data_IF_116611605637
#
_entry.id   IF_116611605637
#
_cell.length_a   1.000
_cell.length_b   1.000
_cell.length_c   1.000
_cell.angle_alpha   90.00
_cell.angle_beta   90.00
_cell.angle_gamma   90.00
#
_symmetry.space_group_name_H-M   'P 1'
#
loop_
_entity.id
_entity.type
_entity.pdbx_description
1 polymer ?
#
# COMPACT_ATOMS: atom_id res chain seq x y z
N UNK A 1 19.32 -14.76 -17.34
CA UNK A 1 18.06 -12.87 -17.48
C UNK A 1 17.73 -12.60 -18.93
N UNK A 2 16.43 -13.38 -18.55
CA UNK A 2 15.75 -13.03 -20.17
C UNK A 2 14.98 -11.25 -19.53
N UNK A 3 15.14 -10.38 -20.69
CA UNK A 3 14.29 -9.02 -20.26
C UNK A 3 12.99 -9.01 -20.73
N UNK A 4 12.13 -9.07 -19.73
CA UNK A 4 10.38 -9.19 -20.03
C UNK A 4 9.99 -7.64 -19.62
N UNK A 5 9.50 -7.42 -20.76
CA UNK A 5 8.64 -5.67 -20.47
C UNK A 5 7.32 -6.83 -20.91
N UNK A 6 6.42 -6.57 -19.50
CA UNK A 6 5.19 -6.75 -19.32
C UNK A 6 4.84 -5.06 -19.29
N UNK A 7 4.04 -5.04 -20.48
CA UNK A 7 2.98 -3.72 -20.29
C UNK A 7 1.61 -3.86 -19.45
N UNK A 8 1.58 -3.56 -18.28
CA UNK A 8 -0.41 -3.59 -17.95
C UNK A 8 -0.67 -2.06 -17.86
N UNK A 9 -1.92 -2.23 -19.07
CA UNK A 9 -3.08 -1.07 -19.28
C UNK A 9 -3.80 -1.67 -18.30
N UNK A 10 -4.14 -0.38 -18.01
CA UNK A 10 -5.72 -0.37 -17.10
C UNK A 10 -7.06 -0.93 -17.79
N UNK A 11 -6.97 -2.07 -18.91
CA UNK A 11 -8.00 -2.11 -19.63
C UNK A 11 -8.96 -3.58 -19.20
N UNK A 12 -10.02 -3.13 -18.46
CA UNK A 12 -10.52 -4.10 -18.06
C UNK A 12 -11.35 -5.42 -18.82
N UNK A 13 -11.13 -6.36 -18.32
CA UNK A 13 -10.82 -7.50 -19.25
C UNK A 13 -9.87 -8.61 -19.32
N UNK A 14 -9.32 -8.11 -19.48
CA UNK A 14 -7.15 -8.45 -20.09
C UNK A 14 -6.85 -9.12 -18.69
N UNK A 15 -6.10 -10.39 -19.48
CA UNK A 15 -5.62 -11.66 -18.47
C UNK A 15 -4.60 -10.55 -17.88
N UNK A 16 -4.31 -10.58 -16.71
CA UNK A 16 -3.34 -9.87 -15.71
C UNK A 16 -3.74 -8.33 -15.23
N UNK A 17 -4.96 -8.16 -15.39
CA UNK A 17 -5.44 -6.74 -15.13
C UNK A 17 -5.14 -6.26 -13.55
N UNK A 18 -4.84 -7.15 -12.67
CA UNK A 18 -4.27 -7.23 -11.00
C UNK A 18 -3.19 -7.25 -10.87
N UNK A 19 -2.20 -7.17 -11.96
CA UNK A 19 -0.32 -7.76 -11.56
C UNK A 19 0.19 -7.20 -11.28
N UNK A 20 -0.12 -6.01 -11.44
CA UNK A 20 0.12 -5.06 -10.62
C UNK A 20 0.14 -5.05 -8.88
N UNK A 21 -1.27 -4.94 -9.03
CA UNK A 21 -1.30 -5.04 -7.44
C UNK A 21 -0.64 -6.04 -6.44
N UNK A 22 -1.21 -7.53 -7.59
CA UNK A 22 -0.37 -8.68 -7.05
C UNK A 22 1.36 -8.61 -6.83
N UNK A 23 2.16 -7.59 -7.13
CA UNK A 23 3.29 -6.90 -7.52
C UNK A 23 3.48 -6.27 -6.20
N UNK A 24 2.59 -5.86 -5.20
CA UNK A 24 2.88 -4.64 -4.54
C UNK A 24 2.80 -3.11 -5.26
N UNK A 25 2.78 -3.09 -6.12
CA UNK A 25 2.52 -1.89 -7.05
C UNK A 25 1.86 -0.84 -7.33
N UNK A 26 1.96 0.38 -6.91
CA UNK A 26 0.66 1.26 -6.92
C UNK A 26 0.39 2.28 -8.34
N UNK A 27 1.27 2.47 -9.32
CA UNK A 27 1.18 3.60 -10.19
C UNK A 27 1.95 3.14 -11.53
N UNK A 28 2.55 3.66 -12.39
CA UNK A 28 2.30 3.73 -13.89
C UNK A 28 3.67 4.72 -13.81
N UNK A 29 4.75 4.86 -14.20
CA UNK A 29 5.18 3.35 -14.80
C UNK A 29 6.49 3.03 -13.47
N UNK A 30 6.17 1.56 -13.14
CA UNK A 30 7.22 0.77 -12.07
C UNK A 30 8.05 -0.20 -12.90
N UNK A 31 9.17 -0.45 -12.55
CA UNK A 31 9.93 -1.60 -13.09
C UNK A 31 10.23 -2.37 -11.64
N UNK A 32 10.65 -3.57 -12.18
CA UNK A 32 10.87 -4.55 -11.25
C UNK A 32 11.68 -5.19 -11.88
N UNK A 33 12.15 -6.46 -10.94
CA UNK A 33 13.24 -7.33 -11.37
C UNK A 33 12.25 -8.52 -10.53
N UNK A 34 11.86 -9.75 -11.44
CA UNK A 34 11.29 -10.69 -10.73
C UNK A 34 11.98 -12.00 -11.17
N UNK A 35 11.57 -13.76 -10.73
CA UNK A 35 12.40 -14.92 -10.80
C UNK A 35 11.74 -15.39 -12.11
N UNK A 36 11.90 -16.28 -12.41
CA UNK A 36 11.55 -17.28 -13.51
C UNK A 36 9.98 -17.71 -12.93
N UNK A 37 9.26 -17.98 -11.64
CA UNK A 37 8.01 -18.19 -11.13
C UNK A 37 7.08 -16.74 -11.16
N UNK A 38 8.12 -15.96 -11.88
CA UNK A 38 7.66 -14.15 -11.54
C UNK A 38 7.25 -13.35 -9.95
N UNK A 39 8.37 -13.88 -9.30
CA UNK A 39 8.26 -14.06 -7.80
C UNK A 39 9.00 -12.10 -7.94
N UNK A 40 8.87 -11.05 -6.76
CA UNK A 40 9.52 -10.21 -6.89
C UNK A 40 10.82 -10.29 -6.18
N UNK A 41 11.69 -9.65 -7.05
CA UNK A 41 13.45 -9.50 -5.91
C UNK A 41 13.62 -8.54 -6.28
N UNK A 42 13.15 -7.14 -6.84
CA UNK A 42 13.71 -6.57 -6.70
C UNK A 42 12.71 -4.71 -6.93
N UNK A 43 12.59 -3.95 -6.89
CA UNK A 43 11.76 -2.45 -7.53
C UNK A 43 12.88 -1.87 -7.94
N UNK A 44 12.38 -1.11 -8.92
CA UNK A 44 13.89 0.01 -9.13
C UNK A 44 13.44 1.10 -8.80
N UNK A 45 14.16 1.87 -7.72
CA UNK A 45 13.77 3.13 -7.21
C UNK A 45 14.28 4.08 -7.84
N UNK A 46 15.03 3.94 -8.91
CA UNK A 46 15.41 5.31 -9.91
C UNK A 46 14.93 5.00 -11.24
N UNK A 47 14.85 5.64 -12.19
CA UNK A 47 14.71 5.58 -13.57
C UNK A 47 15.92 5.73 -14.59
N UNK A 48 17.01 5.20 -13.95
CA UNK A 48 18.13 5.15 -14.64
C UNK A 48 19.33 4.31 -14.69
N UNK A 49 20.37 4.11 -15.58
CA UNK A 49 21.18 3.02 -15.70
C UNK A 49 21.54 1.98 -14.97
N UNK A 50 22.46 3.36 -13.61
CA UNK A 50 22.80 2.60 -12.12
C UNK A 50 21.47 2.21 -11.75
N UNK A 51 20.32 2.68 -11.49
CA UNK A 51 18.98 2.27 -10.68
C UNK A 51 18.66 1.07 -10.98
N UNK A 52 18.71 0.79 -12.57
CA UNK A 52 18.30 -0.84 -13.13
C UNK A 52 19.71 -1.67 -12.25
N UNK A 53 20.75 -1.30 -12.67
CA UNK A 53 22.23 -2.30 -12.55
C UNK A 53 21.65 -2.62 -10.49
N UNK A 54 21.50 -0.94 -9.75
CA UNK A 54 21.40 -1.92 -8.35
C UNK A 54 19.93 -2.47 -8.04
N UNK A 55 18.88 -2.35 -8.80
CA UNK A 55 18.14 -3.55 -8.62
C UNK A 55 18.35 -4.54 -9.12
N UNK A 56 18.94 -5.25 -9.94
CA UNK A 56 19.95 -6.38 -10.78
C UNK A 56 20.52 -7.24 -9.46
N UNK A 57 21.53 -6.21 -8.87
CA UNK A 57 22.31 -6.57 -7.78
C UNK A 57 21.56 -7.04 -6.46
N UNK A 58 20.43 -5.96 -6.27
CA UNK A 58 19.65 -6.34 -5.06
C UNK A 58 18.81 -7.46 -5.38
N UNK A 59 18.30 -7.69 -6.57
CA UNK A 59 17.93 -9.59 -6.48
C UNK A 59 18.47 -9.99 -6.64
N UNK A 60 19.50 -10.47 -6.76
CA UNK A 60 20.45 -11.38 -6.55
C UNK A 60 21.00 -11.76 -5.20
N UNK A 61 21.12 -10.41 -4.53
CA UNK A 61 21.38 -10.66 -3.03
C UNK A 61 20.11 -11.39 -2.42
N UNK A 62 18.52 -10.74 -2.74
CA UNK A 62 17.18 -11.50 -2.15
C UNK A 62 17.35 -12.85 -2.41
N UNK A 63 17.82 -13.40 -4.11
CA UNK A 63 17.87 -14.82 -4.23
C UNK A 63 18.68 -15.46 -3.16
N UNK A 64 19.86 -15.01 -3.14
CA UNK A 64 20.61 -15.43 -2.21
C UNK A 64 20.17 -16.10 -0.64
N UNK A 65 19.61 -14.76 -0.43
CA UNK A 65 19.05 -14.76 1.02
C UNK A 65 17.57 -15.74 0.78
N UNK A 66 16.81 -15.60 -0.05
CA UNK A 66 15.69 -16.65 -0.49
C UNK A 66 16.17 -18.74 -0.06
N UNK A 67 17.34 -18.31 -0.67
CA UNK A 67 17.63 -19.74 -0.80
C UNK A 67 18.58 -20.37 0.53
N UNK A 68 19.30 -19.37 0.48
CA UNK A 68 19.36 -19.78 2.45
C UNK A 68 18.69 -19.69 3.31
N UNK A 69 17.53 -19.13 3.42
CA UNK A 69 16.41 -19.44 3.96
C UNK A 69 15.77 -20.34 4.06
N UNK A 70 15.47 -20.98 2.77
CA UNK A 70 15.21 -22.43 2.46
C UNK A 70 15.69 -23.88 2.49
N UNK A 71 17.33 -23.51 2.90
CA UNK A 71 18.25 -24.18 3.75
C UNK A 71 18.38 -24.09 5.17
N UNK A 72 17.30 -22.59 5.76
CA UNK A 72 17.33 -22.97 7.28
C UNK A 72 17.84 -22.39 7.65
N UNK A 73 18.24 -20.73 7.15
CA UNK A 73 18.73 -19.39 7.92
C UNK A 73 17.67 -18.60 8.51
N UNK A 74 17.53 -19.09 9.39
CA UNK A 74 16.10 -18.11 10.23
C UNK A 74 16.17 -16.68 9.78
N UNK A 75 17.91 -16.02 9.98
CA UNK A 75 18.04 -14.52 9.57
C UNK A 75 17.78 -14.28 8.40
N UNK A 76 18.08 -14.63 7.60
CA UNK A 76 18.03 -14.96 5.92
C UNK A 76 16.43 -14.94 5.69
N UNK A 77 15.46 -15.97 6.30
CA UNK A 77 14.04 -15.80 6.05
C UNK A 77 13.39 -14.42 6.73
N UNK A 78 14.19 -13.85 7.65
CA UNK A 78 13.37 -13.60 8.44
C UNK A 78 13.50 -11.52 7.06
N UNK A 79 15.13 -11.66 7.35
CA UNK A 79 15.03 -10.56 6.28
C UNK A 79 14.77 -10.79 4.78
N UNK A 80 14.34 -11.72 3.97
CA UNK A 80 13.34 -11.93 2.75
C UNK A 80 11.96 -11.61 3.19
N UNK A 81 11.32 -11.83 3.99
CA UNK A 81 9.98 -11.25 4.88
C UNK A 81 9.84 -10.33 4.64
N UNK A 82 10.69 -9.59 5.92
CA UNK A 82 10.49 -7.65 5.94
C UNK A 82 10.66 -7.31 4.48
N UNK A 83 11.63 -7.84 3.65
CA UNK A 83 11.49 -7.01 2.26
C UNK A 83 9.92 -7.26 1.60
N UNK A 84 9.59 -8.35 1.56
CA UNK A 84 8.62 -8.56 1.09
C UNK A 84 7.08 -8.24 1.40
N UNK A 85 7.15 -7.43 2.66
CA UNK A 85 6.11 -6.93 3.32
C UNK A 85 6.57 -5.53 3.30
N UNK A 86 7.84 -5.08 3.27
CA UNK A 86 8.42 -3.37 2.85
C UNK A 86 7.37 -3.05 1.45
N UNK A 87 7.91 -4.70 0.38
CA UNK A 87 7.01 -4.01 -0.94
C UNK A 87 5.25 -4.52 -0.67
N UNK A 88 4.83 -4.71 -0.10
CA UNK A 88 3.09 -5.06 0.27
C UNK A 88 3.55 -6.17 -0.95
N UNK A 89 4.14 -6.99 -1.43
CA UNK A 89 4.30 -8.18 -2.32
C UNK A 89 3.31 -9.79 -0.84
N UNK A 90 3.14 -9.19 0.01
CA UNK A 90 2.46 -10.43 0.96
C UNK A 90 1.02 -9.78 1.44
N UNK A 91 -0.38 -10.83 1.22
CA UNK A 91 -1.38 -10.47 1.97
C UNK A 91 -1.42 -10.00 3.12
N UNK A 92 -1.68 -9.30 3.59
CA UNK A 92 -2.07 -8.37 5.19
C UNK A 92 -2.21 -9.50 6.36
N UNK A 93 -3.40 -10.85 5.95
CA UNK A 93 -3.25 -12.14 6.99
C UNK A 93 -1.80 -12.84 6.91
N UNK A 94 -0.96 -13.08 5.98
CA UNK A 94 -0.27 -13.69 5.97
C UNK A 94 1.27 -12.85 6.10
N UNK A 95 1.50 -11.92 5.97
CA UNK A 95 2.15 -11.26 6.69
C UNK A 95 1.73 -11.32 7.93
N UNK A 96 0.91 -10.62 8.79
CA UNK A 96 0.76 -10.64 10.29
C UNK A 96 1.09 -11.86 10.80
N UNK A 97 0.53 -13.15 10.32
CA UNK A 97 0.59 -14.78 10.86
C UNK A 97 2.47 -14.64 11.10
N UNK A 98 2.73 -14.26 9.97
CA UNK A 98 4.38 -14.65 9.71
C UNK A 98 5.46 -13.75 10.93
N UNK A 99 4.97 -12.27 11.16
CA UNK A 99 5.69 -11.44 11.74
C UNK A 99 5.51 -11.91 13.34
N UNK A 100 4.29 -12.33 13.67
CA UNK A 100 3.71 -12.51 14.80
C UNK A 100 4.79 -14.16 15.79
N UNK A 101 5.43 -14.64 14.21
CA UNK A 101 6.49 -15.67 14.74
C UNK A 101 8.21 -15.34 15.14
N UNK A 102 8.03 -14.32 14.35
CA UNK A 102 9.56 -13.62 14.34
C UNK A 102 10.11 -12.58 15.45
N UNK A 103 11.29 -12.50 16.18
CA UNK A 103 12.11 -11.56 16.67
C UNK A 103 12.24 -10.61 15.92
N UNK A 104 11.56 -9.24 16.68
CA UNK A 104 11.79 -7.67 15.29
C UNK A 104 12.38 -7.27 16.62
N UNK A 105 13.27 -6.63 16.22
CA UNK A 105 13.70 -5.06 17.01
C UNK A 105 12.70 -4.08 16.90
N UNK A 106 13.21 -3.32 17.64
CA UNK A 106 12.06 -1.90 17.68
C UNK A 106 11.97 -1.34 16.57
N UNK A 107 13.05 -1.15 15.46
CA UNK A 107 12.97 -0.35 14.30
C UNK A 107 12.02 -1.47 12.96
N UNK A 108 12.64 -2.60 13.32
CA UNK A 108 12.71 -3.56 12.20
C UNK A 108 10.44 -3.56 12.66
N UNK A 109 10.09 -3.82 13.87
CA UNK A 109 8.36 -3.53 14.16
C UNK A 109 7.97 -2.59 13.97
N UNK A 110 8.64 -1.26 13.83
CA UNK A 110 7.93 -0.54 13.71
C UNK A 110 7.80 0.15 12.00
N UNK A 111 8.92 -0.27 11.55
CA UNK A 111 8.33 -0.58 10.12
C UNK A 111 7.68 -1.24 9.13
N UNK A 112 7.64 -2.91 9.64
CA UNK A 112 6.96 -4.40 9.77
C UNK A 112 5.51 -3.61 9.58
N UNK A 113 5.02 -2.55 10.65
CA UNK A 113 3.52 -2.24 11.27
C UNK A 113 2.92 -1.14 10.28
N UNK A 114 4.13 -0.39 9.91
CA UNK A 114 3.61 0.85 8.80
C UNK A 114 3.08 -0.43 7.59
N UNK A 115 3.97 -0.98 6.97
CA UNK A 115 4.14 -1.64 5.82
C UNK A 115 2.70 -2.59 5.90
N UNK A 116 2.60 -3.08 6.98
CA UNK A 116 1.12 -3.78 7.13
C UNK A 116 -0.35 -2.69 7.06
N UNK A 117 0.09 -2.13 8.09
CA UNK A 117 -0.93 -1.12 7.66
C UNK A 117 -1.36 -0.74 6.07
N UNK A 118 0.02 0.15 5.57
CA UNK A 118 -0.13 -0.53 3.99
C UNK A 118 -0.52 -1.16 2.95
N UNK A 119 -0.65 -2.10 3.46
CA UNK A 119 -1.48 -3.92 2.89
C UNK A 119 -2.80 -3.70 3.32
N UNK A 120 -2.88 -3.51 4.35
CA UNK A 120 -4.22 -3.22 4.91
C UNK A 120 -5.44 -1.87 4.47
N UNK A 121 -4.77 -1.10 3.99
CA UNK A 121 -5.52 0.14 3.63
C UNK A 121 -5.70 -0.44 1.59
N UNK A 122 -4.38 -1.29 1.22
CA UNK A 122 -4.60 -1.56 -0.05
C UNK A 122 -5.27 -2.36 -0.64
N UNK A 123 -5.62 -3.84 0.53
CA UNK A 123 -6.73 -4.01 0.33
C UNK A 123 -8.11 -4.21 0.22
N UNK A 124 -8.28 -3.22 1.89
CA UNK A 124 -9.35 -2.49 1.70
C UNK A 124 -9.87 -1.43 0.29
N UNK A 125 -8.68 -0.99 -0.05
CA UNK A 125 -9.11 -0.34 -1.56
C UNK A 125 -9.67 -0.59 -2.78
N UNK A 126 -9.14 -2.01 -3.07
CA UNK A 126 -9.45 -3.00 -3.94
C UNK A 126 -10.40 -4.17 -3.58
N UNK A 127 -10.94 -4.17 -2.63
CA UNK A 127 -12.40 -5.02 -2.60
C UNK A 127 -12.96 -4.34 -3.26
N UNK A 128 -13.62 -5.82 -4.03
CA UNK A 128 -14.63 -5.56 -4.58
C UNK A 128 -15.87 -5.36 -4.27
N UNK A 129 -16.34 -5.44 -3.32
CA UNK A 129 -17.51 -5.13 -1.40
C UNK A 129 -17.08 -3.88 -1.20
N UNK A 130 -17.40 -2.25 -1.88
CA UNK A 130 -16.99 -1.06 -1.87
C UNK A 130 -17.27 -1.09 0.18
N UNK A 131 -18.77 -1.84 0.78
CA UNK A 131 -19.00 -1.67 1.74
C UNK A 131 -18.25 -1.84 2.98
N UNK A 132 -17.71 -3.03 2.02
CA UNK A 132 -16.61 -3.96 3.22
C UNK A 132 -15.40 -3.36 3.11
N UNK A 133 -14.69 -2.80 1.89
CA UNK A 133 -13.49 -1.73 1.83
C UNK A 133 -14.08 -0.56 2.65
N UNK A 134 -14.77 0.25 2.85
CA UNK A 134 -14.62 1.27 3.72
C UNK A 134 -15.14 0.92 4.73
N UNK A 135 -15.54 -0.13 5.54
CA UNK A 135 -15.80 -0.87 6.87
C UNK A 135 -14.40 -0.97 7.30
N UNK A 136 -13.31 -1.57 6.51
CA UNK A 136 -12.33 -1.79 7.11
C UNK A 136 -11.35 -0.60 7.39
N UNK A 137 -11.30 0.81 6.63
CA UNK A 137 -10.21 2.13 6.66
C UNK A 137 -11.34 2.69 7.58
N UNK A 138 -12.68 2.62 7.96
CA UNK A 138 -13.32 3.07 9.13
C UNK A 138 -12.72 2.11 10.61
N UNK A 139 -12.58 1.21 10.48
CA UNK A 139 -11.87 0.34 11.32
C UNK A 139 -10.45 1.07 11.99
N UNK A 140 -9.79 1.10 10.87
CA UNK A 140 -8.31 1.49 10.97
C UNK A 140 -8.27 2.86 12.10
N UNK A 141 -9.51 3.83 11.42
CA UNK A 141 -9.58 5.30 11.85
C UNK A 141 -9.79 5.14 13.19
N UNK A 142 -10.91 4.25 13.69
CA UNK A 142 -11.56 4.12 15.47
C UNK A 142 -10.48 3.53 15.80
N UNK A 143 -9.50 2.54 15.92
CA UNK A 143 -8.70 2.30 16.31
C UNK A 143 -7.11 3.14 16.73
N UNK A 144 -7.57 3.87 15.89
CA UNK A 144 -6.25 4.67 16.11
C UNK A 144 -4.94 4.38 15.09
N UNK A 145 -4.85 3.85 14.75
CA UNK A 145 -3.55 3.44 13.85
C UNK A 145 -3.03 3.80 12.77
N UNK A 146 -3.79 5.34 12.41
CA UNK A 146 -3.21 6.12 11.76
C UNK A 146 -1.62 6.77 12.47
N UNK A 147 -0.39 6.37 11.35
CA UNK A 147 0.61 6.83 11.96
C UNK A 147 1.30 8.36 11.03
N UNK A 148 1.72 8.76 12.10
CA UNK A 148 2.35 10.81 11.27
C UNK A 148 3.34 10.46 10.29
N UNK A 149 2.64 9.58 9.42
CA UNK A 149 3.68 9.66 8.10
C UNK A 149 2.41 10.04 7.06
N UNK A 150 2.64 11.29 6.56
CA UNK A 150 2.13 12.41 5.85
C UNK A 150 1.58 11.48 4.22
N UNK A 151 2.76 10.67 3.94
CA UNK A 151 1.63 9.71 2.82
C UNK A 151 1.03 8.51 2.96
N UNK A 152 1.33 8.06 4.23
CA UNK A 152 0.23 7.18 4.73
C UNK A 152 -0.77 7.53 5.16
N UNK A 153 -1.16 8.97 5.71
CA UNK A 153 -2.39 9.41 6.37
C UNK A 153 -3.08 10.01 4.89
N UNK A 154 -2.41 10.54 4.03
CA UNK A 154 -3.18 10.92 2.63
C UNK A 154 -3.27 9.80 1.63
N UNK A 155 -2.87 8.83 1.93
CA UNK A 155 -3.56 7.17 0.89
C UNK A 155 -4.84 7.07 2.00
N UNK A 156 -4.56 6.87 3.39
CA UNK A 156 -5.46 6.56 3.47
C UNK A 156 -6.59 7.54 4.05
N UNK A 157 -6.56 8.85 3.88
CA UNK A 157 -7.86 9.97 3.90
C UNK A 157 -8.59 9.81 2.27
N UNK A 158 -7.10 9.64 1.15
CA UNK A 158 -7.77 9.72 0.12
C UNK A 158 -8.89 8.29 -0.09
N UNK A 159 -8.56 7.11 0.22
CA UNK A 159 -9.02 5.82 -0.22
C UNK A 159 -10.76 6.11 0.75
N UNK A 160 -10.53 6.65 1.69
CA UNK A 160 -11.80 6.58 2.75
C UNK A 160 -12.72 7.21 2.24
N UNK A 161 -12.02 8.90 1.80
CA UNK A 161 -13.25 9.65 1.02
C UNK A 161 -13.89 9.43 -0.16
N UNK A 162 -13.17 8.80 -1.17
CA UNK A 162 -13.78 7.85 -2.05
C UNK A 162 -14.76 6.93 -2.14
N UNK A 163 -14.69 6.04 -0.62
CA UNK A 163 -15.66 5.02 -0.25
C UNK A 163 -16.73 5.75 -0.14
N UNK A 164 -16.27 6.29 0.95
CA UNK A 164 -17.22 7.60 1.53
C UNK A 164 -18.53 7.86 0.49
N UNK A 165 -18.25 8.72 -0.54
CA UNK A 165 -18.51 9.39 -1.81
C UNK A 165 -19.56 7.93 -2.73
N UNK A 166 -18.57 7.20 -2.79
CA UNK A 166 -19.41 5.99 -3.66
C UNK A 166 -20.33 5.24 -3.04
N UNK A 167 -20.32 5.00 -1.82
CA UNK A 167 -21.56 4.64 -1.08
C UNK A 167 -22.76 5.69 -0.57
N UNK A 168 -22.47 7.07 -0.59
CA UNK A 168 -23.50 8.08 -0.20
C UNK A 168 -23.21 8.14 1.18
N UNK A 169 -22.07 8.05 1.67
CA UNK A 169 -22.00 7.44 3.39
C UNK A 169 -21.77 8.94 3.52
N UNK A 170 -22.45 9.91 4.32
CA UNK A 170 -22.17 11.18 4.68
C UNK A 170 -21.22 11.29 5.59
N UNK A 171 -21.12 10.53 6.82
CA UNK A 171 -20.69 10.21 8.07
C UNK A 171 -19.34 9.72 8.31
N UNK A 172 -18.78 8.52 7.62
CA UNK A 172 -17.69 8.48 7.15
C UNK A 172 -17.15 9.75 5.99
N UNK A 173 -17.26 10.30 4.89
CA UNK A 173 -17.14 11.51 4.27
C UNK A 173 -16.72 12.76 5.34
N UNK A 174 -17.77 13.11 6.66
CA UNK A 174 -17.58 14.11 7.64
C UNK A 174 -15.68 14.01 8.28
N UNK A 175 -15.30 12.71 8.59
CA UNK A 175 -14.04 12.39 8.86
C UNK A 175 -12.74 12.95 8.13
N UNK A 176 -13.34 12.62 6.55
CA UNK A 176 -12.08 13.56 6.00
C UNK A 176 -12.05 15.04 5.80
N UNK A 177 -13.38 15.86 5.83
CA UNK A 177 -13.68 17.00 6.17
C UNK A 177 -12.70 17.19 7.62
N UNK A 178 -13.15 16.58 8.91
CA UNK A 178 -12.54 17.17 9.87
C UNK A 178 -10.86 16.87 9.69
N UNK A 179 -10.28 15.66 8.51
CA UNK A 179 -8.85 15.74 9.01
C UNK A 179 -8.72 16.88 7.72
N UNK A 180 -9.18 17.45 6.94
CA UNK A 180 -8.91 18.49 5.63
C UNK A 180 -8.87 19.84 6.59
N UNK A 181 -9.74 20.22 7.88
CA UNK A 181 -9.76 21.29 8.28
C UNK A 181 -8.27 21.48 9.08
N UNK A 182 -8.23 20.09 10.45
CA UNK A 182 -6.92 20.03 10.71
C UNK A 182 -5.61 20.37 9.95
N UNK A 183 -5.69 20.19 8.50
CA UNK A 183 -4.35 20.45 8.05
C UNK A 183 -4.29 21.97 7.16
N UNK A 184 -5.35 22.64 7.36
CA UNK A 184 -5.50 24.16 6.63
C UNK A 184 -3.81 25.11 7.76
N UNK A 185 -4.14 24.55 9.07
CA UNK A 185 -3.38 25.25 9.99
C UNK A 185 -2.25 24.86 9.75
N UNK A 186 -2.05 23.90 8.99
CA UNK A 186 -0.35 23.45 8.79
C UNK A 186 0.22 23.91 7.22
N UNK A 187 -0.86 23.97 6.56
CA UNK A 187 -0.91 23.88 4.56
C UNK A 187 -2.44 24.62 4.43
N UNK A 188 -1.80 26.15 4.27
CA UNK A 188 -2.90 27.05 3.93
C UNK A 188 -3.58 26.93 2.59
N UNK A 189 -2.77 26.10 1.87
CA UNK A 189 -3.01 25.67 0.30
C UNK A 189 -4.27 24.32 0.08
N UNK A 190 -4.54 23.59 1.72
CA UNK A 190 -5.37 23.33 1.48
C UNK A 190 -6.74 23.86 1.66
N UNK A 191 -7.00 25.00 1.87
CA UNK A 191 -8.59 25.83 2.03
C UNK A 191 -9.50 25.17 0.56
N UNK A 192 -8.83 25.26 -0.81
CA UNK A 192 -9.76 25.40 -2.11
C UNK A 192 -10.05 23.32 -1.88
N UNK A 193 -9.24 23.03 -0.96
CA UNK A 193 -9.69 21.22 -0.82
C UNK A 193 -11.16 21.11 0.07
N UNK A 194 -10.69 21.59 1.35
CA UNK A 194 -11.56 21.84 1.99
C UNK A 194 -13.27 22.66 1.95
N UNK A 195 -13.25 23.45 0.96
CA UNK A 195 -14.18 24.27 0.77
C UNK A 195 -14.91 22.88 0.05
N UNK A 196 -14.08 22.32 -1.30
CA UNK A 196 -14.57 21.28 -2.15
C UNK A 196 -15.48 20.51 -1.13
N UNK A 197 -14.98 19.53 -0.72
CA UNK A 197 -15.16 19.15 0.79
C UNK A 197 -16.45 19.02 1.22
N UNK A 198 -16.46 20.19 1.54
CA UNK A 198 -17.51 20.78 2.56
C UNK A 198 -18.99 21.20 1.84
N UNK A 199 -18.82 21.29 0.92
CA UNK A 199 -20.01 21.63 -0.28
C UNK A 199 -20.52 19.96 -0.67
N UNK A 200 -19.79 19.42 -1.08
CA UNK A 200 -19.84 17.71 -1.27
C UNK A 200 -20.89 17.14 0.00
N UNK A 201 -20.18 16.95 1.19
CA UNK A 201 -20.67 17.19 2.51
C UNK A 201 -22.20 16.86 2.53
N UNK A 202 -22.57 18.60 2.42
CA UNK A 202 -23.71 19.17 2.50
C UNK A 202 -24.82 18.91 1.24
N UNK A 203 -23.95 18.12 0.04
CA UNK A 203 -25.28 17.46 -0.55
C UNK A 203 -25.05 15.93 -0.56
N UNK A 204 -24.45 15.28 0.39
CA UNK A 204 -24.85 14.19 0.45
C UNK A 204 -25.94 13.93 1.10
N UNK A 205 -25.89 14.78 2.56
CA UNK A 205 -26.47 15.11 3.71
C UNK A 205 -28.34 15.26 3.09
N UNK A 206 -28.26 16.00 2.37
CA UNK A 206 -29.29 16.21 1.75
C UNK A 206 -30.17 15.29 0.86
N UNK A 207 -29.41 13.86 0.64
CA UNK A 207 -29.85 13.13 -0.38
C UNK A 207 -30.24 11.56 0.78
N UNK A 208 -30.09 11.82 1.78
CA UNK A 208 -30.61 10.67 2.70
C UNK A 208 -32.22 10.88 3.16
#
# INVERSE_FOLDING_TARGET
>A
MVLFLHVTTRLVGRPYDDLLLRKGLMGFPSFVVLDEDGELLAVVEKRTVEGFEAAVAAAKDLKALDDAGKAGDAAAQKTVLLKRIGWQAVPHAAASAALAKLDLTAEERTAATNSLLGIEMNEARLCTDKAEGLKRLLKIHSEGRLVDDQRIAGTFWRYLSVGAETLGNADAYGLYVEYLRGQIEKNPRMKTALDAAEKKLGAMKTKQ
#
